data_IF_315606784650
#
_entry.id   IF_315606784650
#
_cell.length_a   1.000
_cell.length_b   1.000
_cell.length_c   1.000
_cell.angle_alpha   90.00
_cell.angle_beta   90.00
_cell.angle_gamma   90.00
#
_symmetry.space_group_name_H-M   'P 1'
#
loop_
_entity.id
_entity.type
_entity.pdbx_description
1 polymer ?
#
# COMPACT_ATOMS: atom_id res chain seq x y z
N UNK A 1 -23.18 10.92 -15.81
CA UNK A 1 -23.41 10.17 -14.15
C UNK A 1 -25.10 10.77 -13.60
N UNK A 2 -25.63 9.91 -13.45
CA UNK A 2 -27.30 10.39 -13.79
C UNK A 2 -27.46 9.58 -12.45
N UNK A 3 -26.54 8.80 -11.80
CA UNK A 3 -26.69 8.60 -10.03
C UNK A 3 -26.17 8.54 -9.51
N UNK A 4 -26.32 8.18 -8.11
CA UNK A 4 -25.07 8.11 -6.93
C UNK A 4 -24.58 6.67 -7.15
N UNK A 5 -24.76 5.75 -7.52
CA UNK A 5 -24.75 4.39 -7.34
C UNK A 5 -23.92 3.93 -9.26
N UNK A 6 -23.79 5.49 -9.74
CA UNK A 6 -23.29 5.22 -11.45
C UNK A 6 -21.98 4.69 -10.89
N UNK A 7 -21.55 3.87 -11.78
CA UNK A 7 -19.81 3.19 -12.00
C UNK A 7 -18.54 4.54 -12.16
N UNK A 8 -19.29 5.30 -13.41
CA UNK A 8 -18.51 6.34 -13.38
C UNK A 8 -18.13 7.47 -12.18
N UNK A 9 -19.52 7.78 -11.32
CA UNK A 9 -19.25 8.64 -10.00
C UNK A 9 -18.14 7.58 -9.22
N UNK A 10 -19.38 6.16 -9.07
CA UNK A 10 -18.03 5.32 -7.96
C UNK A 10 -16.70 5.28 -8.16
N UNK A 11 -16.32 4.99 -9.14
CA UNK A 11 -14.77 5.09 -9.70
C UNK A 11 -13.93 6.52 -9.30
N UNK A 12 -14.77 7.40 -9.04
CA UNK A 12 -13.58 8.83 -8.88
C UNK A 12 -13.25 8.28 -7.17
N UNK A 13 -12.19 9.35 -6.50
CA UNK A 13 -11.51 9.73 -5.67
C UNK A 13 -12.43 10.45 -5.14
N UNK A 14 -13.86 10.05 -3.87
CA UNK A 14 -14.37 11.47 -3.36
C UNK A 14 -13.99 11.55 -1.85
N UNK A 15 -14.30 12.95 -0.99
CA UNK A 15 -13.66 12.95 -0.32
C UNK A 15 -15.29 13.41 0.56
N UNK A 16 -15.19 13.07 1.76
CA UNK A 16 -16.72 13.58 2.52
C UNK A 16 -16.44 13.75 3.77
N UNK A 17 -16.89 14.90 4.51
CA UNK A 17 -16.84 15.15 5.92
C UNK A 17 -18.09 14.57 6.53
N UNK A 18 -17.57 13.77 7.43
CA UNK A 18 -19.01 12.96 8.14
C UNK A 18 -18.75 12.65 9.76
N UNK A 19 -19.94 12.32 10.37
CA UNK A 19 -19.79 12.22 11.43
C UNK A 19 -19.24 10.46 11.99
N UNK A 20 -18.20 10.68 12.38
CA UNK A 20 -16.69 8.87 12.51
C UNK A 20 -17.08 8.99 14.01
N UNK A 21 -17.44 8.02 14.68
CA UNK A 21 -17.11 7.79 16.37
C UNK A 21 -17.11 8.58 17.43
N UNK A 22 -18.38 9.50 17.08
CA UNK A 22 -18.38 10.81 17.92
C UNK A 22 -17.81 11.68 17.41
N UNK A 23 -17.10 12.47 16.73
CA UNK A 23 -16.48 13.38 16.18
C UNK A 23 -16.92 13.36 14.62
N UNK A 24 -16.53 14.53 13.54
CA UNK A 24 -16.34 14.25 12.49
C UNK A 24 -15.17 14.06 11.76
N UNK A 25 -14.77 13.47 10.63
CA UNK A 25 -13.98 13.28 10.22
C UNK A 25 -13.79 13.11 8.72
N UNK A 26 -12.74 13.22 7.44
CA UNK A 26 -12.55 13.26 6.47
C UNK A 26 -12.14 11.68 6.00
N UNK A 27 -13.47 11.13 5.32
CA UNK A 27 -13.66 9.41 5.09
C UNK A 27 -13.45 10.16 3.38
N UNK A 28 -12.32 9.45 2.82
CA UNK A 28 -12.31 8.92 1.57
C UNK A 28 -12.75 7.44 0.91
N UNK A 29 -13.91 7.60 -0.08
CA UNK A 29 -14.48 6.93 -0.58
C UNK A 29 -14.13 6.38 -2.36
N UNK A 30 -13.95 5.71 -2.50
CA UNK A 30 -13.18 5.07 -3.95
C UNK A 30 -13.71 3.59 -3.94
N UNK A 31 -14.96 3.38 -5.21
CA UNK A 31 -15.89 2.47 -5.04
C UNK A 31 -16.08 1.91 -3.83
N UNK A 32 -15.88 0.82 -3.46
CA UNK A 32 -16.40 0.01 -2.23
C UNK A 32 -15.63 0.25 -1.20
N UNK A 33 -14.46 0.90 -1.18
CA UNK A 33 -13.17 1.00 -0.35
C UNK A 33 -13.66 2.59 0.44
N UNK A 34 -13.72 2.18 1.40
CA UNK A 34 -14.12 3.70 2.64
C UNK A 34 -12.60 3.46 3.49
N UNK A 35 -11.53 5.03 3.50
CA UNK A 35 -10.79 4.86 3.89
C UNK A 35 -10.49 6.03 4.61
N UNK A 36 -9.71 6.38 6.10
CA UNK A 36 -9.16 7.69 6.51
C UNK A 36 -8.28 8.02 5.62
N UNK A 37 -8.90 9.66 5.45
CA UNK A 37 -8.11 10.59 5.41
C UNK A 37 -7.04 10.71 6.39
N UNK A 38 -5.34 10.89 6.11
CA UNK A 38 -4.22 10.54 6.37
C UNK A 38 -3.90 12.16 6.87
N UNK A 39 -4.02 13.17 6.92
CA UNK A 39 -3.65 13.99 7.29
C UNK A 39 -2.26 14.28 7.65
N UNK A 40 -1.37 14.09 6.77
CA UNK A 40 -0.35 13.96 7.20
C UNK A 40 0.10 15.42 5.71
N UNK A 41 1.36 16.12 6.03
CA UNK A 41 1.29 17.36 5.22
C UNK A 41 2.26 16.51 4.04
N UNK A 42 1.95 16.90 2.50
CA UNK A 42 2.63 16.19 1.69
C UNK A 42 3.35 17.56 0.96
N UNK A 43 3.38 18.61 1.40
CA UNK A 43 3.99 19.88 0.39
C UNK A 43 2.97 20.23 -0.48
N UNK A 44 3.60 20.85 -1.58
CA UNK A 44 3.25 21.61 -3.21
C UNK A 44 4.68 20.19 -4.18
N UNK A 45 3.93 18.85 -4.41
CA UNK A 45 4.44 18.31 -4.76
C UNK A 45 3.87 18.17 -6.62
N UNK A 46 3.93 17.98 -7.55
CA UNK A 46 3.31 17.45 -8.75
C UNK A 46 2.39 16.53 -8.82
N UNK A 47 1.72 16.07 -9.58
CA UNK A 47 0.48 15.54 -9.59
C UNK A 47 1.02 14.77 -10.82
N UNK A 48 0.54 13.72 -11.24
CA UNK A 48 0.60 12.69 -12.15
C UNK A 48 -1.26 13.35 -13.07
N UNK A 49 -0.68 12.72 -14.50
CA UNK A 49 -2.10 13.03 -15.46
C UNK A 49 -2.36 11.83 -14.85
N UNK A 50 -3.74 11.83 -14.45
CA UNK A 50 -4.75 10.63 -14.43
C UNK A 50 -5.26 9.81 -15.79
N UNK A 51 -4.53 8.63 -16.07
CA UNK A 51 -5.33 8.13 -17.85
C UNK A 51 -5.88 6.60 -17.17
N UNK A 52 -6.95 6.44 -18.08
CA UNK A 52 -7.46 5.09 -17.40
C UNK A 52 -6.82 3.92 -16.85
N UNK A 53 -5.81 3.75 -17.65
CA UNK A 53 -4.40 3.01 -16.70
C UNK A 53 -4.06 3.02 -15.31
N UNK A 54 -4.22 4.57 -14.98
CA UNK A 54 -3.49 5.16 -13.47
C UNK A 54 -4.68 4.76 -12.60
N UNK A 55 -6.22 4.71 -13.52
CA UNK A 55 -7.53 4.61 -12.58
C UNK A 55 -7.55 3.39 -12.14
N UNK A 56 -7.39 2.39 -13.18
CA UNK A 56 -7.44 0.93 -13.02
C UNK A 56 -6.62 0.66 -11.72
N UNK A 57 -5.54 1.47 -11.67
CA UNK A 57 -4.48 0.80 -10.98
C UNK A 57 -5.08 1.41 -9.15
N UNK A 58 -5.13 2.53 -9.47
CA UNK A 58 -5.68 2.85 -8.34
C UNK A 58 -7.18 2.48 -7.69
N UNK A 59 -8.04 1.61 -8.33
CA UNK A 59 -8.77 1.02 -8.00
C UNK A 59 -8.65 -0.02 -7.17
N UNK A 60 -7.57 -0.71 -8.10
CA UNK A 60 -7.12 -2.33 -7.30
C UNK A 60 -6.43 -1.61 -5.93
N UNK A 61 -5.30 -0.81 -5.99
CA UNK A 61 -4.65 0.07 -4.88
C UNK A 61 -5.72 -0.05 -3.45
N UNK A 62 -6.56 0.96 -3.79
CA UNK A 62 -7.57 0.92 -2.61
C UNK A 62 -8.68 -0.17 -2.21
N UNK A 63 -8.93 -0.85 -3.34
CA UNK A 63 -9.37 -1.82 -3.00
C UNK A 63 -9.38 -3.05 -2.09
N UNK A 64 -7.71 -3.34 -2.65
CA UNK A 64 -6.59 -4.70 -1.74
C UNK A 64 -6.20 -3.40 -0.52
N UNK A 65 -6.26 -2.70 -0.17
CA UNK A 65 -6.18 -1.96 1.22
C UNK A 65 -7.73 -1.97 2.01
N UNK A 66 -8.59 -1.65 1.18
CA UNK A 66 -9.84 -2.20 2.40
C UNK A 66 -10.19 -3.41 2.44
N UNK A 67 -9.48 -4.39 1.85
CA UNK A 67 -9.63 -5.68 1.88
C UNK A 67 -8.47 -6.00 2.93
N UNK A 68 -7.60 -5.26 3.68
CA UNK A 68 -6.62 -5.54 4.21
C UNK A 68 -5.74 -6.42 3.81
N UNK A 69 -5.38 -6.57 2.16
CA UNK A 69 -4.18 -6.94 1.48
C UNK A 69 -3.19 -5.98 1.27
N UNK A 70 -2.03 -6.88 0.53
CA UNK A 70 -1.17 -6.05 -0.22
C UNK A 70 -1.56 -6.02 -1.83
N UNK A 71 -0.75 -5.25 -2.34
CA UNK A 71 -0.81 -4.83 -3.78
C UNK A 71 0.52 -5.11 -4.52
N UNK A 72 0.30 -5.59 -5.90
CA UNK A 72 1.53 -6.26 -6.88
C UNK A 72 1.11 -5.39 -8.00
N UNK A 73 1.42 -3.79 -8.54
CA UNK A 73 1.70 -3.35 -9.47
C UNK A 73 3.03 -3.96 -10.39
N UNK A 74 2.13 -4.90 -11.22
CA UNK A 74 3.52 -6.08 -12.30
C UNK A 74 3.36 -5.18 -13.49
N UNK A 75 4.77 -4.90 -14.35
CA UNK A 75 4.63 -4.79 -16.25
C UNK A 75 5.92 -4.10 -15.92
N UNK A 76 6.10 -3.66 -17.56
CA UNK A 76 7.37 -2.84 -17.76
C UNK A 76 7.84 -2.24 -17.07
N UNK A 77 9.47 -1.79 -17.28
CA UNK A 77 10.15 -0.58 -16.39
C UNK A 77 9.71 0.69 -17.25
N UNK A 78 9.23 1.57 -16.55
CA UNK A 78 8.98 3.39 -16.84
C UNK A 78 7.21 3.49 -17.22
N UNK A 79 6.53 2.03 -16.82
CA UNK A 79 5.18 2.05 -16.92
C UNK A 79 4.55 2.91 -15.56
N UNK A 80 5.05 3.38 -14.33
CA UNK A 80 4.88 4.79 -13.59
C UNK A 80 4.07 3.71 -12.83
N UNK A 81 4.53 2.54 -12.05
CA UNK A 81 3.99 1.86 -11.34
C UNK A 81 4.24 1.97 -9.64
N UNK A 82 5.61 2.65 -10.08
CA UNK A 82 5.92 3.38 -8.51
C UNK A 82 5.40 4.34 -8.07
N UNK A 83 5.25 5.82 -9.15
CA UNK A 83 4.49 6.86 -9.15
C UNK A 83 3.47 6.81 -8.76
N UNK A 84 2.53 5.89 -9.29
CA UNK A 84 1.24 6.08 -9.29
C UNK A 84 0.44 5.33 -8.02
N UNK A 85 1.38 4.82 -7.20
CA UNK A 85 1.70 4.07 -5.89
C UNK A 85 1.45 5.50 -5.09
N UNK A 86 2.95 6.36 -5.36
CA UNK A 86 2.85 7.46 -4.02
C UNK A 86 2.00 8.17 -4.62
N UNK A 87 1.43 8.74 -5.65
CA UNK A 87 0.48 10.02 -5.77
C UNK A 87 -0.77 9.24 -5.35
N UNK A 88 -1.03 8.07 -5.46
CA UNK A 88 -2.43 8.06 -4.65
C UNK A 88 -2.43 7.84 -3.24
N UNK A 89 -1.21 7.87 -2.82
CA UNK A 89 -0.99 7.84 -1.06
C UNK A 89 -1.12 9.43 -0.48
N UNK A 90 -0.26 10.42 -1.63
CA UNK A 90 -0.29 11.52 -1.82
C UNK A 90 -1.60 12.26 -1.63
N UNK A 91 -2.78 11.82 -2.37
CA UNK A 91 -3.93 12.27 -2.73
C UNK A 91 -5.00 11.94 -1.11
N UNK A 92 -4.36 10.60 -0.96
CA UNK A 92 -5.23 10.28 1.07
C UNK A 92 -4.46 10.98 2.13
N UNK A 93 -3.23 11.76 1.67
CA UNK A 93 -2.07 12.97 2.67
C UNK A 93 -2.06 11.28 3.61
N UNK A 94 -1.47 10.19 3.30
CA UNK A 94 -0.88 9.28 3.98
C UNK A 94 0.74 9.57 3.73
N UNK A 95 1.46 9.29 4.10
CA UNK A 95 3.04 8.83 3.90
C UNK A 95 3.57 7.70 3.29
N UNK A 96 3.97 7.52 2.29
CA UNK A 96 4.44 6.72 1.07
C UNK A 96 6.02 6.49 1.28
N UNK A 97 6.27 5.62 1.67
CA UNK A 97 7.62 5.89 2.04
C UNK A 97 8.26 4.47 0.72
N UNK A 98 8.91 4.53 -0.11
CA UNK A 98 9.23 4.15 -1.16
C UNK A 98 10.86 3.55 -0.93
N UNK A 99 11.45 1.92 -1.04
CA UNK A 99 12.34 1.64 -0.44
C UNK A 99 12.63 0.41 -1.73
N UNK A 100 13.87 1.01 -2.32
CA UNK A 100 14.57 -0.01 -3.32
C UNK A 100 14.91 -0.86 -3.38
N UNK A 101 14.42 -2.02 -3.73
CA UNK A 101 14.45 -3.59 -3.37
C UNK A 101 15.78 -3.79 -4.20
N UNK A 102 16.90 -4.45 -3.36
CA UNK A 102 18.38 -5.21 -4.28
C UNK A 102 18.58 -6.62 -3.82
N UNK A 103 19.40 -7.31 -4.05
CA UNK A 103 20.00 -8.18 -3.81
C UNK A 103 20.89 -8.14 -2.46
N UNK A 104 21.19 -7.18 -1.74
CA UNK A 104 22.16 -6.61 -0.85
C UNK A 104 21.35 -6.75 0.53
N UNK A 105 19.58 -7.13 0.26
CA UNK A 105 18.80 -6.69 1.27
C UNK A 105 18.83 -8.30 2.17
N UNK A 106 19.00 -7.91 3.79
CA UNK A 106 18.78 -9.38 4.41
C UNK A 106 16.89 -8.93 5.48
N UNK A 107 16.90 -10.11 5.81
CA UNK A 107 15.33 -10.02 6.72
C UNK A 107 15.06 -9.17 7.67
N UNK A 108 16.89 -8.69 8.24
CA UNK A 108 16.73 -8.18 9.73
C UNK A 108 16.34 -6.26 9.17
N UNK A 109 16.61 -6.20 8.11
CA UNK A 109 16.31 -4.70 7.69
C UNK A 109 15.06 -4.60 6.92
N UNK A 110 14.35 -5.47 6.68
CA UNK A 110 13.37 -5.80 6.22
C UNK A 110 12.29 -5.63 7.40
N UNK A 111 13.01 -6.30 8.37
CA UNK A 111 11.98 -6.22 9.79
C UNK A 111 11.97 -5.79 10.31
N UNK A 112 12.81 -4.53 9.94
CA UNK A 112 12.93 -3.04 11.10
C UNK A 112 12.16 -1.95 10.63
N UNK A 113 11.70 -1.74 9.05
CA UNK A 113 10.98 -1.23 8.16
C UNK A 113 9.44 -1.79 8.31
N UNK A 114 9.32 -2.84 7.88
CA UNK A 114 7.94 -3.02 8.27
C UNK A 114 7.51 -2.88 10.15
N UNK A 115 8.51 -3.15 10.84
CA UNK A 115 8.17 -2.80 12.46
C UNK A 115 8.06 -1.46 12.91
N UNK A 116 7.89 -0.06 11.61
CA UNK A 116 7.99 0.97 11.73
C UNK A 116 7.14 1.07 11.15
N UNK A 117 6.39 0.45 9.85
CA UNK A 117 5.49 1.13 8.92
C UNK A 117 4.47 0.48 9.70
N UNK A 118 3.91 -0.65 10.59
CA UNK A 118 3.47 -1.03 11.02
C UNK A 118 2.72 -0.06 12.33
N UNK A 119 3.61 0.95 13.01
CA UNK A 119 3.45 1.26 14.16
C UNK A 119 2.87 2.53 13.45
N UNK A 120 3.91 3.52 12.29
CA UNK A 120 3.33 4.60 11.95
C UNK A 120 1.75 4.67 11.00
N UNK A 121 1.87 3.37 10.46
CA UNK A 121 0.05 3.54 9.64
C UNK A 121 1.15 4.07 8.28
N UNK A 122 2.35 3.93 7.74
CA UNK A 122 2.42 4.75 6.72
C UNK A 122 2.35 3.66 5.51
N UNK A 123 1.94 4.00 4.33
CA UNK A 123 2.05 2.84 3.37
C UNK A 123 3.91 2.96 2.67
N UNK A 124 4.14 1.88 2.48
CA UNK A 124 5.30 1.05 1.71
C UNK A 124 5.19 0.96 0.13
N UNK A 125 5.73 1.36 -0.69
CA UNK A 125 6.00 1.12 -1.79
C UNK A 125 7.90 0.45 -2.17
N UNK A 126 7.44 -1.15 -1.65
CA UNK A 126 8.88 -1.91 -1.97
C UNK A 126 9.33 -1.81 -3.67
N UNK A 127 9.69 -1.54 -4.39
CA UNK A 127 9.84 -1.02 -5.72
C UNK A 127 11.15 -2.36 -6.20
N UNK A 128 10.73 -2.93 -7.14
CA UNK A 128 11.67 -3.79 -7.69
C UNK A 128 11.84 -4.99 -6.83
N UNK A 129 10.47 -5.39 -5.95
CA UNK A 129 10.41 -6.74 -4.70
C UNK A 129 11.26 -7.86 -5.52
N UNK A 130 11.32 -8.12 -6.80
CA UNK A 130 11.76 -9.69 -7.67
C UNK A 130 13.14 -9.67 -7.92
N UNK A 131 13.96 -8.54 -7.35
CA UNK A 131 15.63 -8.38 -6.95
C UNK A 131 15.99 -9.18 -5.94
N UNK A 132 15.09 -9.15 -4.75
CA UNK A 132 15.92 -9.66 -3.63
C UNK A 132 15.73 -11.34 -3.25
N UNK A 133 16.90 -11.89 -3.03
CA UNK A 133 17.36 -13.16 -3.32
C UNK A 133 15.73 -14.45 -3.08
N UNK A 134 15.59 -15.35 -3.07
CA UNK A 134 14.12 -16.29 -3.04
C UNK A 134 14.42 -16.45 -1.79
N UNK A 135 15.53 -17.26 -1.21
CA UNK A 135 15.84 -17.84 0.29
C UNK A 135 15.43 -16.17 0.84
N UNK A 136 15.77 -14.97 1.09
CA UNK A 136 15.21 -14.05 1.80
C UNK A 136 13.51 -13.68 1.44
N UNK A 137 12.88 -13.87 0.19
CA UNK A 137 11.87 -13.69 0.14
C UNK A 137 11.16 -14.03 0.80
N UNK A 138 11.04 -15.65 1.14
CA UNK A 138 10.40 -16.66 1.69
C UNK A 138 10.34 -16.14 3.30
N UNK A 139 11.18 -15.81 3.75
CA UNK A 139 11.02 -14.91 5.37
C UNK A 139 10.46 -13.77 5.56
N UNK A 140 10.73 -12.39 4.69
CA UNK A 140 10.29 -11.61 4.36
C UNK A 140 8.42 -12.01 4.12
N UNK A 141 8.27 -12.96 3.35
CA UNK A 141 6.37 -13.30 3.11
C UNK A 141 6.15 -13.65 4.18
N UNK A 142 6.77 -14.15 5.26
CA UNK A 142 6.32 -14.58 6.73
C UNK A 142 6.16 -13.52 8.04
N UNK A 143 6.85 -12.13 7.31
CA UNK A 143 6.78 -11.31 8.43
C UNK A 143 5.62 -10.69 7.40
N UNK A 144 5.55 -10.44 6.41
CA UNK A 144 4.13 -9.54 5.91
C UNK A 144 2.93 -10.55 6.37
N UNK A 145 2.79 -11.82 6.40
CA UNK A 145 1.80 -12.87 7.13
C UNK A 145 0.99 -12.47 8.15
N UNK A 146 2.44 -12.52 9.25
CA UNK A 146 2.24 -12.02 10.49
C UNK A 146 0.97 -10.34 10.81
N UNK A 147 2.19 -9.45 10.06
CA UNK A 147 1.08 -8.23 10.03
C UNK A 147 -0.23 -8.21 9.13
N UNK A 148 -0.57 -9.02 8.35
CA UNK A 148 -1.77 -9.43 8.10
C UNK A 148 -2.56 -9.53 8.51
N UNK A 149 -2.27 -10.97 9.30
CA UNK A 149 -3.03 -11.57 10.34
C UNK A 149 -3.53 -10.95 11.55
N UNK A 150 -2.72 -9.97 11.81
CA UNK A 150 -2.81 -9.47 12.82
C UNK A 150 -3.70 -8.13 12.28
N UNK A 151 -3.80 -7.78 11.44
CA UNK A 151 -4.80 -6.33 10.82
C UNK A 151 -5.97 -7.14 10.68
N UNK A 152 -6.26 -8.23 10.00
CA UNK A 152 -7.47 -9.48 9.57
C UNK A 152 -8.11 -9.84 11.00
N UNK A 153 -7.35 -9.96 11.92
CA UNK A 153 -7.37 -10.03 13.42
C UNK A 153 -7.92 -8.94 14.13
N UNK A 154 -8.14 -7.77 13.92
CA UNK A 154 -8.59 -6.53 14.36
C UNK A 154 -7.29 -6.07 15.53
N UNK A 155 -6.03 -6.90 16.02
CA UNK A 155 -5.35 -6.56 16.93
C UNK A 155 -4.83 -5.13 16.90
N UNK A 156 -4.39 -4.47 17.90
CA UNK A 156 -4.22 -3.23 17.91
C UNK A 156 -2.76 -3.65 18.80
N UNK A 157 -2.71 -4.42 18.92
CA UNK A 157 -0.62 -5.12 19.15
C UNK A 157 -0.44 -6.59 18.87
N UNK A 158 0.50 -6.78 18.63
CA UNK A 158 0.97 -7.90 18.07
C UNK A 158 2.44 -8.32 18.25
N UNK A 159 3.11 -9.73 18.54
CA UNK A 159 4.61 -10.05 18.62
C UNK A 159 4.63 -10.28 16.90
N UNK A 160 5.81 -9.40 17.09
CA UNK A 160 6.47 -9.38 15.73
C UNK A 160 7.86 -9.54 16.04
N UNK A 161 8.70 -10.21 14.88
CA UNK A 161 9.80 -10.72 15.43
C UNK A 161 10.44 -10.88 16.61
N UNK A 162 9.76 -11.34 18.24
CA UNK A 162 9.53 -11.39 19.15
C UNK A 162 10.08 -9.64 20.31
N UNK A 163 9.23 -9.00 19.63
CA UNK A 163 8.80 -7.59 19.91
C UNK A 163 7.42 -7.24 19.76
N UNK A 164 6.79 -7.10 20.88
CA UNK A 164 5.68 -6.68 21.21
C UNK A 164 5.24 -4.98 20.31
N UNK A 165 4.74 -4.97 19.13
CA UNK A 165 4.56 -3.79 18.70
C UNK A 165 3.22 -3.34 18.46
N UNK A 166 2.68 -1.72 18.45
CA UNK A 166 1.21 -1.74 18.59
C UNK A 166 1.46 -1.77 16.66
N UNK A 167 0.03 -2.02 16.04
CA UNK A 167 -0.10 -2.31 14.89
C UNK A 167 -1.42 -1.28 14.36
N UNK A 168 -0.87 -0.69 13.55
CA UNK A 168 -1.60 0.76 13.02
C UNK A 168 -2.24 0.03 11.69
N UNK A 169 -3.01 0.21 10.45
CA UNK A 169 -3.85 0.16 9.41
C UNK A 169 -2.35 0.54 8.59
N UNK A 170 -1.99 -0.03 8.01
CA UNK A 170 -0.64 0.07 6.64
C UNK A 170 -1.04 -0.31 5.52
N UNK A 171 -0.58 -0.18 4.68
CA UNK A 171 -0.72 -0.60 3.30
C UNK A 171 1.21 -1.16 2.70
N UNK A 172 1.24 -2.57 2.07
CA UNK A 172 2.43 -2.76 1.85
C UNK A 172 1.95 -3.09 0.13
N UNK A 173 2.61 -2.38 -0.66
CA UNK A 173 2.93 -2.34 -2.81
C UNK A 173 3.73 -3.34 -2.96
N UNK A 174 3.83 -4.06 -4.01
CA UNK A 174 5.63 -4.24 -4.11
C UNK A 174 5.61 -3.86 -5.88
N UNK A 175 6.53 -3.39 -6.38
CA UNK A 175 6.34 -3.32 -7.81
C UNK A 175 6.96 -4.66 -8.27
N UNK A 176 6.70 -4.67 -9.54
CA UNK A 176 7.33 -5.92 -10.05
C UNK A 176 7.70 -5.78 -11.76
N UNK A 177 8.84 -6.17 -12.08
CA UNK A 177 9.01 -6.23 -13.88
C UNK A 177 9.46 -7.11 -13.98
N UNK A 178 8.41 -8.20 -15.00
CA UNK A 178 8.54 -9.22 -14.90
C UNK A 178 8.96 -9.54 -16.48
N UNK A 179 9.86 -10.78 -16.49
CA UNK A 179 10.63 -11.06 -17.82
C UNK A 179 12.14 -10.57 -18.04
N UNK A 180 12.47 -9.98 -16.77
CA UNK A 180 14.04 -10.14 -17.00
C UNK A 180 15.03 -11.10 -16.65
N UNK A 181 16.10 -10.99 -17.63
CA UNK A 181 17.01 -12.16 -16.69
C UNK A 181 17.52 -11.88 -15.35
N UNK A 182 17.95 -12.77 -14.60
CA UNK A 182 18.15 -12.67 -13.08
C UNK A 182 17.39 -12.34 -12.19
N UNK A 183 16.24 -12.62 -12.60
CA UNK A 183 14.72 -11.90 -11.41
C UNK A 183 14.43 -13.21 -10.79
N UNK A 184 13.54 -13.35 -9.76
CA UNK A 184 13.25 -14.65 -8.88
C UNK A 184 11.62 -14.23 -9.30
N UNK A 185 11.15 -15.41 -9.28
CA UNK A 185 9.88 -15.48 -9.45
C UNK A 185 9.19 -15.86 -8.12
N UNK A 186 8.54 -14.86 -7.94
CA UNK A 186 7.77 -15.05 -6.42
C UNK A 186 6.83 -16.15 -6.02
N UNK A 187 7.47 -16.49 -4.75
CA UNK A 187 6.81 -17.88 -4.39
C UNK A 187 5.21 -17.67 -4.14
N UNK A 188 4.69 -18.84 -4.52
CA UNK A 188 3.13 -18.52 -4.31
C UNK A 188 2.19 -18.32 -2.73
#
# INVERSE_FOLDING_TARGET
>A
VNRVDDFNWMQQLRYYWEAVGGGEDCLIRHSDAVINYGYEYMGATSRLVITPLTDRCWLTLTGSYGLKLGAAPAGPAGTGKTESSKDLAKAMAIQCVVFNCSDQIDYKMMGKLFRGLAQSGSWTCLDEFNRIDIEVLSVIAQQLLVLREGRLAGKNNINFMGVGIKLVDHHVIITMNPGYAGRTELPD
#
